data_IF_669699086341
#
_entry.id   IF_669699086341
#
_cell.length_a   1.000
_cell.length_b   1.000
_cell.length_c   1.000
_cell.angle_alpha   90.00
_cell.angle_beta   90.00
_cell.angle_gamma   90.00
#
_symmetry.space_group_name_H-M   'P 1'
#
loop_
_entity.id
_entity.type
_entity.pdbx_description
1 polymer ?
#
# COMPACT_ATOMS: atom_id res chain seq x y z
N UNK A 1 4.75 -2.54 16.30
CA UNK A 1 5.59 -2.44 14.75
C UNK A 1 6.41 -1.27 14.66
N UNK A 2 7.40 -0.85 14.84
CA UNK A 2 8.18 0.25 14.27
C UNK A 2 7.54 1.18 12.99
N UNK A 3 7.45 1.95 12.31
CA UNK A 3 7.51 3.16 11.01
C UNK A 3 9.21 3.19 11.04
N UNK A 4 9.56 2.70 10.07
CA UNK A 4 11.11 2.85 9.66
C UNK A 4 11.18 3.78 8.21
N UNK A 5 11.28 5.17 8.04
CA UNK A 5 12.35 6.08 7.76
C UNK A 5 13.46 5.75 6.83
N UNK A 6 13.61 5.07 5.90
CA UNK A 6 14.96 5.54 4.68
C UNK A 6 14.78 6.57 4.04
N UNK A 7 16.03 7.39 4.47
CA UNK A 7 16.32 8.28 3.43
C UNK A 7 16.82 8.03 2.28
N UNK A 8 15.53 8.74 1.46
CA UNK A 8 16.35 8.63 -0.39
C UNK A 8 17.69 9.71 -0.17
N UNK A 9 19.09 9.41 -1.36
CA UNK A 9 20.06 9.78 -1.80
C UNK A 9 19.71 11.62 -2.22
N UNK A 10 20.79 12.48 -1.43
CA UNK A 10 19.74 13.96 -1.93
C UNK A 10 19.80 13.97 -3.23
N UNK A 11 20.72 13.16 -4.09
CA UNK A 11 20.34 13.68 -5.41
C UNK A 11 19.24 13.06 -6.02
N UNK A 12 18.70 12.25 -5.65
CA UNK A 12 17.06 12.11 -6.18
C UNK A 12 16.18 12.93 -5.46
N UNK A 13 16.44 13.35 -4.44
CA UNK A 13 15.49 14.44 -4.31
C UNK A 13 15.42 15.47 -4.84
N UNK A 14 16.53 15.79 -4.54
CA UNK A 14 17.07 17.34 -5.42
C UNK A 14 16.90 17.34 -7.14
N UNK A 15 16.81 15.92 -7.94
CA UNK A 15 16.92 15.90 -9.10
C UNK A 15 15.17 16.11 -9.22
N UNK A 16 14.42 15.86 -8.22
CA UNK A 16 12.94 15.67 -8.43
C UNK A 16 12.39 16.95 -8.16
N UNK A 17 12.91 17.73 -7.12
CA UNK A 17 12.63 19.07 -6.60
C UNK A 17 12.91 20.33 -7.43
N UNK A 18 13.92 20.15 -8.51
CA UNK A 18 14.51 21.04 -8.95
C UNK A 18 13.79 20.78 -10.11
N UNK A 19 13.17 19.95 -10.73
CA UNK A 19 12.51 19.44 -12.11
C UNK A 19 11.88 20.70 -13.03
N UNK A 20 12.32 20.92 -13.84
CA UNK A 20 10.95 21.99 -14.76
C UNK A 20 9.79 21.29 -15.25
N UNK A 21 8.86 22.25 -14.66
CA UNK A 21 7.72 21.03 -15.80
C UNK A 21 6.35 21.73 -14.49
N UNK A 22 5.26 21.36 -15.08
CA UNK A 22 4.05 20.76 -14.26
C UNK A 22 4.45 19.60 -12.97
N UNK A 23 3.57 19.84 -12.05
CA UNK A 23 3.72 18.49 -10.91
C UNK A 23 3.34 17.21 -12.07
N UNK A 24 2.89 16.90 -13.24
CA UNK A 24 2.97 15.37 -13.67
C UNK A 24 4.39 15.62 -14.14
N UNK A 25 4.91 16.06 -14.94
CA UNK A 25 6.69 15.88 -15.45
C UNK A 25 7.36 15.63 -13.91
N UNK A 26 7.64 16.24 -12.72
CA UNK A 26 7.83 16.64 -12.14
C UNK A 26 7.82 14.83 -10.83
N UNK A 27 6.72 14.56 -11.24
CA UNK A 27 6.26 13.19 -10.42
C UNK A 27 6.98 12.06 -11.04
N UNK A 28 7.06 12.02 -12.79
CA UNK A 28 7.51 11.14 -13.41
C UNK A 28 8.86 11.55 -13.17
N UNK A 29 9.64 12.23 -13.21
CA UNK A 29 11.01 12.43 -13.18
C UNK A 29 11.68 11.81 -11.71
N UNK A 30 10.68 11.85 -10.81
CA UNK A 30 11.28 11.20 -9.37
C UNK A 30 10.54 9.92 -9.15
N UNK A 31 10.14 9.58 -9.88
CA UNK A 31 9.09 8.02 -9.89
C UNK A 31 10.45 7.97 -10.49
N UNK A 32 11.28 8.51 -11.87
CA UNK A 32 11.84 7.49 -12.54
C UNK A 32 13.30 7.10 -11.38
N UNK A 33 13.58 7.91 -10.54
CA UNK A 33 14.75 8.75 -10.54
C UNK A 33 15.01 7.15 -9.19
N UNK A 34 13.61 7.13 -8.34
CA UNK A 34 13.42 6.27 -7.28
C UNK A 34 13.53 4.49 -7.88
N UNK A 35 12.88 4.53 -8.95
CA UNK A 35 12.69 3.45 -9.50
C UNK A 35 14.38 2.34 -9.84
N UNK A 36 14.76 3.51 -10.70
CA UNK A 36 16.29 3.51 -11.10
C UNK A 36 17.34 2.78 -9.70
N UNK A 37 17.65 3.56 -8.59
CA UNK A 37 17.81 3.56 -7.11
C UNK A 37 17.32 2.20 -6.81
N UNK A 38 16.38 1.90 -6.63
CA UNK A 38 15.87 0.80 -6.04
C UNK A 38 16.23 -0.58 -6.89
N UNK A 39 16.16 -0.30 -8.36
CA UNK A 39 16.75 -1.65 -9.01
C UNK A 39 15.10 -2.23 -9.23
N UNK A 40 14.10 -1.04 -9.87
CA UNK A 40 12.39 -1.71 -9.98
C UNK A 40 12.43 -0.88 -11.10
N UNK A 41 10.89 -1.27 -11.88
CA UNK A 41 10.34 -0.84 -12.44
C UNK A 41 8.78 -0.31 -12.05
N UNK A 42 8.32 0.98 -12.15
CA UNK A 42 6.85 1.07 -12.18
C UNK A 42 6.02 0.48 -13.25
N UNK A 43 5.08 0.10 -12.37
CA UNK A 43 3.66 -0.66 -13.10
C UNK A 43 2.50 0.14 -12.65
N UNK A 44 1.87 0.73 -13.67
CA UNK A 44 0.75 1.98 -13.57
C UNK A 44 -0.38 0.89 -13.31
N UNK A 45 -1.18 0.75 -12.11
CA UNK A 45 -2.51 0.33 -11.90
C UNK A 45 -3.61 1.25 -12.29
N UNK A 46 -4.88 0.27 -12.54
CA UNK A 46 -6.25 0.75 -12.61
C UNK A 46 -6.65 1.70 -11.35
N UNK A 47 -7.24 3.10 -11.99
CA UNK A 47 -7.77 4.07 -10.74
C UNK A 47 -9.35 3.39 -10.46
N UNK A 48 -9.80 2.41 -10.20
CA UNK A 48 -11.27 2.14 -9.63
C UNK A 48 -11.68 1.85 -8.46
N UNK A 49 -10.85 2.88 -7.56
CA UNK A 49 -10.74 2.70 -6.17
C UNK A 49 -10.47 1.41 -5.40
N UNK A 50 -9.60 0.10 -6.22
CA UNK A 50 -8.85 -1.04 -5.80
C UNK A 50 -7.29 -0.65 -6.14
N UNK A 51 -6.96 0.67 -6.16
CA UNK A 51 -5.76 0.46 -6.51
C UNK A 51 -4.80 0.37 -5.58
N UNK A 52 -4.40 0.18 -4.37
CA UNK A 52 -4.05 -0.31 -3.17
C UNK A 52 -3.90 -1.59 -2.91
N UNK A 53 -5.24 -2.25 -3.50
CA UNK A 53 -5.01 -3.53 -2.86
C UNK A 53 -4.36 -4.50 -4.46
N UNK A 54 -4.56 -4.00 -5.91
CA UNK A 54 -3.89 -3.99 -7.06
C UNK A 54 -2.47 -3.65 -6.96
N UNK A 55 -2.16 -2.90 -6.56
CA UNK A 55 -0.83 -2.60 -6.10
C UNK A 55 0.41 -3.80 -5.63
N UNK A 56 -0.65 -3.91 -4.50
CA UNK A 56 -0.27 -5.04 -3.53
C UNK A 56 -0.41 -6.49 -4.12
N UNK A 57 -1.03 -7.01 -4.52
CA UNK A 57 -1.05 -8.56 -5.00
C UNK A 57 -0.26 -7.96 -6.34
N UNK A 58 0.02 -7.21 -7.19
CA UNK A 58 1.01 -6.93 -8.16
C UNK A 58 2.20 -7.15 -7.88
N UNK A 59 2.72 -6.21 -6.48
CA UNK A 59 4.01 -6.66 -6.52
C UNK A 59 3.94 -8.21 -5.36
N UNK A 60 3.48 -8.24 -4.73
CA UNK A 60 3.49 -9.54 -4.43
C UNK A 60 3.81 -10.92 -5.56
N UNK A 61 3.26 -11.14 -6.33
CA UNK A 61 3.25 -11.33 -7.19
C UNK A 61 4.54 -11.72 -8.66
N UNK A 62 4.89 -10.38 -8.40
CA UNK A 62 6.23 -10.13 -9.25
C UNK A 62 7.37 -10.27 -8.03
N UNK A 63 7.33 -10.19 -6.76
CA UNK A 63 8.29 -10.32 -6.24
C UNK A 63 8.44 -11.80 -5.15
N UNK A 64 7.23 -12.05 -4.58
CA UNK A 64 7.08 -13.70 -3.84
C UNK A 64 7.81 -14.85 -5.29
N UNK A 65 8.41 -15.72 -4.62
CA UNK A 65 9.06 -17.32 -5.35
C UNK A 65 7.37 -17.51 -4.88
N UNK A 66 7.05 -18.91 -5.67
CA UNK A 66 6.00 -19.23 -6.02
C UNK A 66 5.49 -20.19 -4.75
N UNK A 67 6.23 -21.17 -4.23
CA UNK A 67 5.63 -21.59 -3.06
C UNK A 67 5.98 -20.64 -1.66
N UNK A 68 6.15 -19.69 -1.57
CA UNK A 68 5.69 -18.05 -0.55
C UNK A 68 3.98 -18.53 -1.23
N UNK A 69 3.48 -17.78 -2.51
CA UNK A 69 2.66 -17.86 -3.45
C UNK A 69 1.70 -18.64 -2.67
N UNK A 70 2.00 -19.99 -3.00
CA UNK A 70 1.49 -20.95 -2.83
C UNK A 70 0.62 -21.04 -1.52
N UNK A 71 1.14 -20.48 -0.50
CA UNK A 71 0.69 -20.66 1.08
C UNK A 71 0.12 -19.26 0.95
N UNK A 72 -0.17 -18.71 0.27
CA UNK A 72 -0.63 -17.31 0.32
C UNK A 72 -2.37 -17.32 -0.51
N UNK A 73 -3.14 -17.99 -0.88
CA UNK A 73 -4.37 -18.03 -2.15
C UNK A 73 -5.17 -16.71 -1.72
N UNK A 74 -5.49 -16.37 -0.59
CA UNK A 74 -6.50 -15.12 -0.30
C UNK A 74 -5.73 -13.83 -0.87
N UNK A 75 -4.05 -13.46 -1.00
CA UNK A 75 -3.51 -12.52 -1.12
C UNK A 75 -3.13 -12.31 -2.67
N UNK A 76 -3.37 -13.17 -3.85
CA UNK A 76 -3.01 -13.34 -5.31
C UNK A 76 -4.08 -12.22 -6.06
N UNK A 77 -4.76 -11.70 -5.85
CA UNK A 77 -6.00 -10.72 -6.10
C UNK A 77 -6.55 -9.71 -5.66
N UNK A 78 -6.79 -8.68 -5.37
CA UNK A 78 -7.34 -7.55 -5.58
C UNK A 78 -8.60 -7.99 -4.10
N UNK A 79 -10.09 -8.68 -4.84
CA UNK A 79 -10.63 -8.78 -3.85
C UNK A 79 -10.30 -9.90 -2.89
N UNK A 80 -9.67 -10.93 -2.96
CA UNK A 80 -9.15 -12.20 -2.29
C UNK A 80 -8.71 -11.04 -1.09
N UNK A 81 -7.31 -9.89 -1.61
CA UNK A 81 -6.59 -9.65 -0.16
C UNK A 81 -7.54 -9.03 0.18
N UNK A 82 -8.44 -7.92 -0.25
CA UNK A 82 -9.38 -6.89 0.49
C UNK A 82 -10.38 -8.21 1.53
N UNK A 83 -11.04 -8.78 1.07
CA UNK A 83 -11.41 -9.50 2.02
C UNK A 83 -10.89 -10.51 2.67
N UNK A 84 -9.98 -10.80 2.64
CA UNK A 84 -8.75 -11.59 3.59
C UNK A 84 -8.37 -10.68 4.92
N UNK A 85 -7.88 -9.26 4.24
CA UNK A 85 -8.03 -8.17 5.58
C UNK A 85 -8.97 -8.07 6.30
N UNK A 86 -10.14 -7.47 5.91
CA UNK A 86 -11.39 -7.31 6.38
C UNK A 86 -11.96 -8.33 7.22
N UNK A 87 -12.18 -9.69 7.10
CA UNK A 87 -12.22 -10.85 7.56
C UNK A 87 -11.05 -11.09 9.13
N UNK A 88 -9.62 -10.99 8.83
CA UNK A 88 -9.16 -10.62 9.97
C UNK A 88 -9.16 -9.61 10.84
N UNK A 89 -9.62 -8.49 10.64
CA UNK A 89 -9.87 -7.54 11.80
C UNK A 89 -10.92 -7.70 12.17
N UNK A 90 -11.88 -8.50 11.74
CA UNK A 90 -13.00 -9.14 12.39
C UNK A 90 -12.91 -10.27 13.13
N UNK A 91 -12.32 -11.26 12.78
CA UNK A 91 -12.32 -12.49 13.42
C UNK A 91 -11.63 -12.08 14.99
N UNK A 92 -10.53 -10.61 14.94
CA UNK A 92 -10.05 -10.46 16.19
C UNK A 92 -10.69 -10.45 17.47
N UNK A 93 -12.08 -9.87 17.07
CA UNK A 93 -13.24 -9.88 18.27
C UNK A 93 -12.60 -11.12 19.44
N UNK A 94 -12.47 -12.55 18.97
CA UNK A 94 -12.45 -14.20 19.54
C UNK A 94 -10.78 -14.17 19.53
N UNK A 95 -9.86 -13.84 19.15
CA UNK A 95 -8.19 -14.05 18.97
C UNK A 95 -7.50 -12.83 19.26
N UNK A 96 -6.72 -12.68 20.23
CA UNK A 96 -6.10 -11.27 20.49
C UNK A 96 -4.89 -11.46 19.74
N UNK A 97 -4.48 -10.64 18.84
CA UNK A 97 -3.88 -10.47 18.11
C UNK A 97 -3.44 -8.53 18.47
N UNK A 98 -2.62 -8.48 19.03
CA UNK A 98 -2.28 -6.75 19.37
C UNK A 98 -1.97 -6.18 18.55
N UNK A 99 -1.74 -6.40 17.45
CA UNK A 99 -1.46 -5.74 15.85
C UNK A 99 -2.58 -5.67 15.43
N UNK A 100 -3.58 -6.29 15.30
CA UNK A 100 -5.06 -6.13 14.93
C UNK A 100 -5.63 -5.21 16.04
N UNK A 101 -5.65 -4.89 17.02
CA UNK A 101 -6.02 -4.25 18.42
C UNK A 101 -5.84 -3.12 17.63
N UNK A 102 -4.50 -2.64 17.72
CA UNK A 102 -3.52 -1.57 17.18
C UNK A 102 -4.30 -0.95 15.82
N UNK A 103 -4.54 -1.79 15.12
CA UNK A 103 -5.09 -1.44 13.59
C UNK A 103 -6.59 -0.72 13.81
N UNK A 104 -7.00 -1.52 14.64
CA UNK A 104 -8.16 -1.12 15.76
C UNK A 104 -8.66 -0.15 15.97
N UNK A 105 -7.47 0.47 16.71
CA UNK A 105 -7.75 1.63 17.72
C UNK A 105 -7.11 2.77 16.55
N UNK A 106 -6.46 2.17 15.58
CA UNK A 106 -6.00 3.54 14.56
C UNK A 106 -7.86 4.02 14.04
N UNK A 107 -8.32 2.50 13.68
CA UNK A 107 -9.46 2.97 12.66
C UNK A 107 -10.20 4.00 13.60
N UNK A 108 -10.25 3.81 14.77
CA UNK A 108 -11.88 4.05 15.74
C UNK A 108 -10.88 6.24 15.89
N UNK A 109 -9.80 5.81 15.37
CA UNK A 109 -8.87 7.39 15.77
C UNK A 109 -9.29 7.95 15.11
N UNK A 110 -9.24 7.33 13.55
CA UNK A 110 -9.65 8.37 12.09
C UNK A 110 -11.46 8.22 12.11
N UNK A 111 -12.25 7.18 12.68
CA UNK A 111 -13.53 7.40 12.15
C UNK A 111 -14.10 8.75 13.42
N UNK A 112 -13.33 8.99 14.85
CA UNK A 112 -13.84 10.24 15.52
C UNK A 112 -13.27 11.40 14.89
N UNK A 113 -12.90 11.62 13.07
CA UNK A 113 -12.13 12.97 12.99
C UNK A 113 -12.79 12.53 11.18
N UNK A 114 -13.87 11.85 11.67
CA UNK A 114 -15.59 11.90 9.76
C UNK A 114 -14.40 11.58 9.53
N UNK A 115 -13.67 10.04 9.15
CA UNK A 115 -13.43 9.10 7.92
C UNK A 115 -14.48 9.02 7.21
N UNK A 116 -13.85 9.28 5.94
CA UNK A 116 -14.84 9.68 4.40
C UNK A 116 -14.96 7.87 3.54
N UNK A 117 -15.67 7.14 3.75
CA UNK A 117 -15.64 5.86 2.24
C UNK A 117 -15.90 6.38 1.36
N UNK A 118 -15.50 6.28 0.24
CA UNK A 118 -15.74 7.15 -1.16
C UNK A 118 -15.61 5.83 -2.29
N UNK A 119 -16.38 5.94 -3.25
CA UNK A 119 -16.65 4.99 -4.57
C UNK A 119 -17.03 6.30 -5.43
N UNK A 120 -16.34 5.47 -6.56
CA UNK A 120 -16.40 6.44 -7.85
C UNK A 120 -18.05 6.14 -8.17
N UNK A 121 -18.58 7.07 -8.45
CA UNK A 121 -20.32 7.52 -8.67
C UNK A 121 -21.37 6.79 -7.94
N UNK A 122 -20.94 6.74 -6.91
CA UNK A 122 -21.67 6.60 -5.20
C UNK A 122 -21.64 7.62 -4.13
N UNK A 123 -22.57 7.55 -3.56
CA UNK A 123 -22.79 8.90 -2.75
C UNK A 123 -21.60 8.65 -1.55
N UNK A 124 -20.51 9.25 -0.78
CA UNK A 124 -19.43 9.00 -0.01
C UNK A 124 -20.73 8.68 1.49
N UNK A 125 -19.91 7.66 2.08
CA UNK A 125 -20.44 7.10 3.07
C UNK A 125 -19.49 7.70 4.16
N UNK A 126 -19.98 8.25 5.19
CA UNK A 126 -19.68 8.41 6.50
C UNK A 126 -19.70 7.42 7.38
N UNK A 127 -19.18 6.58 7.91
CA UNK A 127 -19.19 5.38 9.02
C UNK A 127 -18.96 5.89 9.94
N UNK A 128 -19.84 5.68 11.13
CA UNK A 128 -19.84 6.02 12.51
C UNK A 128 -19.52 5.11 13.51
N UNK A 129 -19.25 3.84 12.62
CA UNK A 129 -18.70 2.42 13.83
C UNK A 129 -17.70 1.99 12.86
N UNK A 130 -16.59 1.30 13.69
CA UNK A 130 -16.09 0.15 13.05
C UNK A 130 -16.31 -0.52 12.08
N UNK A 131 -17.26 -1.27 12.33
CA UNK A 131 -18.37 -2.58 11.91
C UNK A 131 -18.91 -1.64 10.49
N UNK A 132 -19.40 -0.52 10.67
CA UNK A 132 -20.07 0.04 9.47
C UNK A 132 -18.81 0.09 8.19
N UNK A 133 -17.41 0.83 8.98
CA UNK A 133 -16.47 1.11 7.92
C UNK A 133 -15.82 0.13 7.51
N UNK A 134 -15.83 -1.66 8.12
CA UNK A 134 -15.17 -2.11 7.76
C UNK A 134 -15.95 -2.80 6.50
N UNK A 135 -17.15 -2.77 6.77
CA UNK A 135 -18.65 -3.21 5.78
C UNK A 135 -18.28 -2.31 4.98
N UNK A 136 -18.35 -0.83 4.58
CA UNK A 136 -17.82 -0.11 3.69
C UNK A 136 -16.50 -0.50 3.03
N UNK A 137 -15.43 -1.12 3.71
CA UNK A 137 -14.37 -1.01 3.01
C UNK A 137 -14.50 -2.83 2.03
N UNK A 138 -15.30 -3.22 2.86
CA UNK A 138 -15.60 -4.99 1.78
C UNK A 138 -15.96 -4.22 0.56
N UNK A 139 -16.62 -3.44 0.28
CA UNK A 139 -17.10 -3.25 -0.40
C UNK A 139 -16.02 -2.90 -2.43
N UNK A 140 -16.11 -3.84 -2.89
CA UNK A 140 -15.36 -3.34 -4.04
C UNK A 140 -15.27 -1.73 -4.51
N UNK A 141 -14.03 -1.14 -5.09
CA UNK A 141 -14.05 0.10 -5.52
C UNK A 141 -14.54 0.85 -4.38
N UNK A 142 -13.89 0.26 -2.95
CA UNK A 142 -14.31 1.33 -2.29
C UNK A 142 -12.72 2.11 -2.10
N UNK A 143 -12.67 3.33 -1.86
CA UNK A 143 -10.57 3.66 -1.33
C UNK A 143 -10.72 3.71 -0.34
N UNK A 144 -9.55 3.44 0.04
CA UNK A 144 -9.21 3.17 1.47
C UNK A 144 -7.83 4.02 1.69
N UNK A 145 -8.19 4.76 2.85
CA UNK A 145 -7.14 5.59 3.17
C UNK A 145 -6.56 5.13 4.42
N UNK A 146 -5.18 5.65 4.70
CA UNK A 146 -4.76 5.14 6.22
C UNK A 146 -3.35 4.36 6.39
N UNK A 147 -2.62 4.32 6.97
CA UNK A 147 -1.26 3.69 6.84
C UNK A 147 -1.69 2.35 7.61
N UNK A 148 -2.75 2.31 8.85
CA UNK A 148 -3.12 1.29 9.30
C UNK A 148 -2.92 0.04 8.36
N UNK A 149 -3.68 0.05 7.02
CA UNK A 149 -3.66 -0.64 5.92
C UNK A 149 -2.74 -1.73 5.72
N UNK A 150 -1.55 -0.44 5.44
CA UNK A 150 -0.47 -0.89 4.92
C UNK A 150 0.32 -1.76 5.87
N UNK A 151 0.22 -1.78 7.18
CA UNK A 151 0.76 -2.36 8.42
C UNK A 151 -0.20 -3.88 8.45
N UNK A 152 -1.37 -3.85 8.02
CA UNK A 152 -1.93 -5.01 8.18
C UNK A 152 -1.85 -6.01 7.09
N UNK A 153 -1.91 -5.10 5.72
CA UNK A 153 -0.60 -6.15 4.86
C UNK A 153 0.28 -6.50 4.42
N UNK A 154 1.62 -5.41 5.41
CA UNK A 154 2.61 -5.97 5.86
C UNK A 154 2.79 -7.69 6.53
N UNK A 155 1.80 -7.21 7.53
CA UNK A 155 1.90 -8.37 8.43
C UNK A 155 1.10 -9.91 8.31
N UNK A 156 0.11 -9.41 7.53
CA UNK A 156 -0.54 -10.60 6.89
C UNK A 156 0.11 -11.27 5.36
N UNK A 157 0.66 -11.27 5.06
CA UNK A 157 1.63 -11.17 3.55
C UNK A 157 3.20 -11.36 4.60
N UNK A 158 3.65 -11.08 5.63
CA UNK A 158 4.92 -11.15 6.22
C UNK A 158 5.94 -11.10 5.65
N UNK A 159 5.46 -9.61 4.67
CA UNK A 159 6.58 -8.97 3.97
C UNK A 159 7.27 -7.79 4.50
N UNK A 160 8.17 -6.83 4.40
CA UNK A 160 8.56 -5.24 4.41
C UNK A 160 7.68 -4.78 3.20
N UNK A 161 6.79 -3.96 3.71
CA UNK A 161 6.25 -3.05 2.68
C UNK A 161 6.77 -0.81 2.50
N UNK A 162 7.68 -1.45 1.88
CA UNK A 162 7.67 0.24 1.35
C UNK A 162 6.84 0.67 0.31
N UNK A 163 6.66 1.90 1.11
CA UNK A 163 5.97 3.23 0.27
C UNK A 163 6.87 4.21 0.05
N UNK A 164 6.74 4.72 -1.68
CA UNK A 164 7.41 5.64 -1.98
C UNK A 164 6.33 6.89 -1.75
N UNK A 165 6.15 8.31 -1.85
CA UNK A 165 5.60 9.40 -1.79
C UNK A 165 6.16 10.00 -2.39
N UNK A 166 5.68 10.72 -3.24
CA UNK A 166 5.85 11.91 -4.14
C UNK A 166 5.68 13.36 -3.15
N UNK A 167 6.14 13.83 -3.08
CA UNK A 167 8.17 14.51 -2.81
C UNK A 167 8.40 14.07 -1.83
N UNK A 168 8.19 13.15 -0.82
CA UNK A 168 8.73 12.96 0.00
C UNK A 168 10.50 12.12 -0.23
N UNK A 169 11.26 12.67 0.64
CA UNK A 169 12.64 12.24 0.65
C UNK A 169 13.12 10.68 1.52
N UNK A 170 12.14 10.15 1.49
CA UNK A 170 12.36 9.19 2.43
C UNK A 170 11.11 8.06 1.88
N UNK A 171 11.63 6.63 1.77
CA UNK A 171 10.69 5.41 1.47
C UNK A 171 10.19 5.05 3.08
N UNK A 172 8.63 5.32 3.34
CA UNK A 172 8.51 4.79 4.80
C UNK A 172 8.33 2.90 4.51
N UNK A 173 8.64 2.38 5.77
CA UNK A 173 8.53 0.94 5.45
C UNK A 173 7.27 0.38 6.50
N UNK A 174 6.57 -0.19 6.44
CA UNK A 174 5.80 -0.87 7.57
C UNK A 174 6.30 -2.77 7.53
N UNK A 175 6.16 -3.13 8.70
CA UNK A 175 6.37 -4.63 9.40
C UNK A 175 7.60 -5.17 8.89
N UNK A 176 8.07 -6.54 9.12
CA UNK A 176 9.48 -6.98 8.94
C UNK A 176 9.06 -8.62 8.34
N UNK A 177 10.04 -8.83 7.13
CA UNK A 177 9.80 -9.94 6.45
C UNK A 177 11.35 -9.64 5.64
N UNK A 178 11.22 -11.27 4.72
CA UNK A 178 12.23 -11.50 4.24
C UNK A 178 12.05 -11.01 2.48
N UNK A 179 11.32 -10.27 2.62
CA UNK A 179 11.42 -9.97 1.32
C UNK A 179 10.47 -8.37 1.25
N UNK A 180 11.20 -7.73 0.72
CA UNK A 180 10.67 -6.31 0.41
C UNK A 180 9.41 -6.24 -0.71
N UNK A 181 8.29 -5.64 -0.62
CA UNK A 181 7.52 -4.96 -1.59
C UNK A 181 7.65 -3.72 -1.88
N UNK A 182 7.18 -2.79 -2.93
CA UNK A 182 7.23 -1.55 -2.90
C UNK A 182 5.93 -0.72 -3.75
N UNK A 183 5.48 -0.15 -3.28
CA UNK A 183 4.43 0.74 -3.47
C UNK A 183 4.64 1.89 -4.12
N UNK A 184 4.44 3.19 -5.24
CA UNK A 184 4.36 4.32 -5.48
C UNK A 184 3.19 5.04 -5.32
N UNK A 185 3.17 6.18 -4.64
CA UNK A 185 2.00 7.29 -4.49
C UNK A 185 2.51 8.52 -4.91
N UNK A 186 1.50 8.90 -5.42
CA UNK A 186 1.54 10.77 -5.30
C UNK A 186 0.91 11.52 -4.48
N UNK A 187 1.69 12.18 -3.77
CA UNK A 187 0.91 12.56 -2.82
C UNK A 187 -0.32 13.59 -3.05
N UNK A 188 -0.41 14.45 -4.40
CA UNK A 188 -1.82 15.00 -4.51
C UNK A 188 -2.96 13.96 -4.83
N UNK A 189 -2.61 12.57 -4.90
CA UNK A 189 -3.39 11.39 -5.74
C UNK A 189 -3.92 10.83 -4.49
N UNK A 190 -5.05 9.99 -4.46
CA UNK A 190 -5.14 8.98 -3.53
C UNK A 190 -5.49 7.85 -4.07
N UNK A 191 -4.49 7.60 -5.11
CA UNK A 191 -3.67 6.48 -6.27
C UNK A 191 -2.26 5.65 -5.55
N UNK A 192 -2.25 4.46 -5.95
CA UNK A 192 -1.14 4.13 -5.76
C UNK A 192 -0.52 2.72 -7.07
N UNK A 193 0.51 2.93 -7.43
CA UNK A 193 0.98 2.10 -8.45
C UNK A 193 1.99 1.14 -7.55
N UNK A 194 2.01 0.33 -8.25
CA UNK A 194 3.06 -1.51 -8.17
C UNK A 194 4.40 -0.37 -8.53
N UNK A 195 5.52 -0.88 -7.60
CA UNK A 195 6.75 -1.02 -8.13
C UNK A 195 7.15 -2.32 -7.81
N UNK A 196 7.85 -3.10 -9.24
CA UNK A 196 8.04 -4.11 -9.34
C UNK A 196 9.81 -4.50 -9.60
N UNK A 197 10.14 -5.53 -9.57
CA UNK A 197 11.42 -5.81 -9.80
C UNK A 197 12.33 -5.62 -11.11
N UNK A 198 12.86 -5.62 -11.97
CA UNK A 198 13.16 -5.37 -13.38
C UNK A 198 13.29 -6.86 -13.15
N UNK A 199 12.84 -7.13 -14.71
CA UNK A 199 12.93 -8.81 -15.05
C UNK A 199 14.30 -9.15 -15.16
N UNK A 200 15.29 -8.43 -15.32
CA UNK A 200 16.78 -8.88 -15.11
C UNK A 200 17.23 -9.41 -13.97
N UNK A 201 16.34 -8.91 -12.92
CA UNK A 201 17.44 -9.70 -11.71
C UNK A 201 16.41 -10.95 -11.02
N UNK A 202 15.47 -11.16 -11.41
CA UNK A 202 14.66 -12.35 -11.15
C UNK A 202 15.79 -13.10 -11.49
N UNK A 203 16.83 -13.52 -12.94
CA UNK A 203 17.61 -14.54 -13.34
C UNK A 203 18.46 -15.07 -12.55
N UNK A 204 19.20 -14.08 -11.57
CA UNK A 204 20.56 -13.75 -10.61
C UNK A 204 20.11 -14.97 -9.15
N UNK A 205 18.99 -15.01 -8.71
CA UNK A 205 18.65 -15.54 -7.56
C UNK A 205 18.36 -17.27 -7.53
#
# INVERSE_FOLDING_TARGET
MEILNDPLPAEIVDAAMNAKGNFATKNAQYRQAVCNYLGLQWQPIGGKGNCFFDSVATTLLATLPPNRLESMPDLKCEGALRTALVDWLRLQTEVRDDLAERVQVEIDAELNQGLICSRRGVSPVVPSTREEYLSAVAVDGVWIQGYHWMRAVAYLARVRLGVVIYPFDSVIYFGQGDYTIFLYKADAETHFDALVPESESLQRA
#
